data_IF_941265436428
#
_entry.id   IF_941265436428
#
_cell.length_a   1.000
_cell.length_b   1.000
_cell.length_c   1.000
_cell.angle_alpha   90.00
_cell.angle_beta   90.00
_cell.angle_gamma   90.00
#
_symmetry.space_group_name_H-M   'P 1'
#
loop_
_entity.id
_entity.type
_entity.pdbx_description
1 polymer ?
#
# COMPACT_ATOMS: atom_id res chain seq x y z
N UNK A 1 21.11 -4.52 -25.52
CA UNK A 1 19.72 -4.37 -25.16
C UNK A 1 20.18 -4.95 -23.66
N UNK A 2 19.39 -4.14 -22.56
CA UNK A 2 19.65 -4.89 -21.47
C UNK A 2 18.88 -5.98 -21.33
N UNK A 3 18.96 -6.98 -20.71
CA UNK A 3 18.41 -8.12 -20.14
C UNK A 3 16.49 -7.77 -19.70
N UNK A 4 15.99 -8.60 -20.49
CA UNK A 4 14.37 -8.04 -19.31
C UNK A 4 14.12 -8.92 -18.18
N UNK A 5 13.22 -7.93 -17.46
CA UNK A 5 13.37 -8.57 -15.71
C UNK A 5 12.20 -10.07 -16.16
N UNK A 6 12.04 -10.90 -15.51
CA UNK A 6 11.63 -11.98 -15.57
C UNK A 6 10.86 -12.02 -14.64
N UNK A 7 9.26 -10.97 -14.52
CA UNK A 7 8.46 -11.24 -13.83
C UNK A 7 7.08 -12.50 -13.63
N UNK A 8 6.48 -13.03 -12.20
CA UNK A 8 5.22 -13.49 -12.20
C UNK A 8 4.47 -12.83 -11.18
N UNK A 9 2.81 -13.47 -11.06
CA UNK A 9 2.11 -12.78 -10.50
C UNK A 9 1.55 -14.03 -9.81
N UNK A 10 1.83 -14.09 -8.29
CA UNK A 10 0.80 -15.34 -7.35
C UNK A 10 -0.86 -15.04 -6.73
N UNK A 11 -1.42 -15.44 -7.50
CA UNK A 11 -3.33 -14.73 -7.34
C UNK A 11 -3.37 -14.18 -8.49
N UNK A 12 -4.44 -14.46 -9.50
CA UNK A 12 -4.77 -14.51 -10.65
C UNK A 12 -6.35 -13.56 -10.25
N UNK A 13 -6.55 -12.96 -9.24
CA UNK A 13 -8.01 -12.34 -9.04
C UNK A 13 -7.94 -11.12 -9.80
N UNK A 14 -8.80 -10.09 -9.40
CA UNK A 14 -8.92 -8.79 -10.32
C UNK A 14 -7.47 -7.76 -10.65
N UNK A 15 -7.01 -7.57 -9.42
CA UNK A 15 -5.98 -7.27 -9.18
C UNK A 15 -4.51 -7.59 -9.71
N UNK A 16 -4.76 -9.04 -9.58
CA UNK A 16 -3.67 -10.07 -10.52
C UNK A 16 -3.76 -9.69 -11.71
N UNK A 17 -4.75 -10.13 -12.34
CA UNK A 17 -5.40 -9.29 -13.64
C UNK A 17 -4.64 -8.60 -14.08
N UNK A 18 -4.90 -7.47 -13.83
CA UNK A 18 -4.39 -5.92 -13.87
C UNK A 18 -2.48 -6.22 -13.79
N UNK A 19 -2.46 -6.74 -12.77
CA UNK A 19 -0.54 -6.27 -12.82
C UNK A 19 -0.09 -7.58 -13.79
N UNK A 20 -0.35 -8.88 -14.20
CA UNK A 20 -0.09 -9.45 -15.23
C UNK A 20 -0.33 -8.65 -16.56
N UNK A 21 -1.77 -7.82 -16.67
CA UNK A 21 -1.60 -6.99 -17.72
C UNK A 21 -0.69 -6.01 -18.01
N UNK A 22 -0.14 -5.24 -16.94
CA UNK A 22 0.73 -4.25 -16.89
C UNK A 22 2.34 -5.15 -17.05
N UNK A 23 2.97 -6.12 -16.61
CA UNK A 23 3.79 -6.52 -16.71
C UNK A 23 3.98 -7.20 -18.55
N UNK A 24 3.07 -7.88 -18.64
CA UNK A 24 2.74 -7.92 -20.24
C UNK A 24 2.92 -7.05 -20.90
N UNK A 25 2.28 -5.70 -20.80
CA UNK A 25 2.53 -3.98 -21.81
C UNK A 25 3.86 -3.48 -20.95
N UNK A 26 4.72 -3.63 -20.22
CA UNK A 26 5.77 -3.35 -20.09
C UNK A 26 7.05 -3.65 -21.15
N UNK A 27 8.07 -2.62 -21.93
CA UNK A 27 8.56 -3.20 -23.10
C UNK A 27 10.47 -3.63 -21.96
N UNK A 28 10.29 -3.70 -21.20
CA UNK A 28 11.77 -3.82 -20.19
C UNK A 28 11.68 -5.18 -19.19
N UNK A 29 10.05 -5.64 -19.22
CA UNK A 29 9.88 -6.87 -18.06
C UNK A 29 8.94 -7.89 -18.90
N UNK A 30 9.47 -9.37 -19.43
CA UNK A 30 8.82 -10.53 -19.55
C UNK A 30 7.55 -10.87 -18.49
N UNK A 31 6.50 -10.80 -18.51
CA UNK A 31 5.91 -11.91 -17.66
C UNK A 31 6.14 -12.86 -18.37
N UNK A 32 6.37 -14.02 -17.25
CA UNK A 32 6.99 -15.40 -17.72
C UNK A 32 5.87 -16.89 -16.92
N UNK A 33 5.55 -15.74 -15.66
CA UNK A 33 4.67 -17.26 -15.40
C UNK A 33 3.39 -16.67 -14.11
N UNK A 34 2.56 -17.07 -13.95
CA UNK A 34 1.35 -16.94 -12.91
C UNK A 34 0.77 -17.93 -12.46
N UNK A 35 0.54 -18.08 -11.30
CA UNK A 35 0.01 -18.66 -9.78
C UNK A 35 -1.39 -18.74 -9.40
N UNK A 36 -2.08 -19.35 -9.40
CA UNK A 36 -3.86 -19.20 -8.73
C UNK A 36 -4.26 -21.13 -8.61
N UNK A 37 -4.86 -21.24 -7.37
CA UNK A 37 -5.20 -22.60 -7.42
C UNK A 37 -6.80 -22.47 -7.93
N UNK A 38 -7.56 -21.71 -8.71
CA UNK A 38 -8.41 -21.31 -9.13
C UNK A 38 -8.23 -21.98 -10.96
N UNK A 39 -7.92 -22.93 -11.58
CA UNK A 39 -8.08 -23.57 -12.57
C UNK A 39 -8.70 -22.87 -14.08
N UNK A 40 -9.90 -22.02 -13.71
CA UNK A 40 -10.42 -21.31 -14.53
C UNK A 40 -10.32 -20.16 -14.48
N UNK A 41 -9.53 -19.14 -13.87
CA UNK A 41 -8.61 -18.30 -13.91
C UNK A 41 -7.53 -18.15 -14.44
N UNK A 42 -6.26 -19.44 -14.10
CA UNK A 42 -5.34 -19.87 -14.81
C UNK A 42 -5.36 -19.81 -16.35
N UNK A 43 -6.33 -20.37 -16.83
CA UNK A 43 -6.80 -20.77 -18.16
C UNK A 43 -7.15 -19.49 -18.71
N UNK A 44 -8.26 -18.64 -18.60
CA UNK A 44 -8.05 -17.21 -18.92
C UNK A 44 -6.84 -16.38 -19.20
N UNK A 45 -6.07 -16.40 -18.14
CA UNK A 45 -4.67 -15.62 -18.10
C UNK A 45 -3.86 -16.68 -19.12
N UNK A 46 -3.38 -18.21 -19.30
CA UNK A 46 -2.88 -18.65 -20.07
C UNK A 46 -3.29 -17.75 -21.41
N UNK A 47 -4.28 -17.92 -22.00
CA UNK A 47 -4.96 -18.05 -23.12
C UNK A 47 -4.71 -16.18 -23.46
N UNK A 48 -4.59 -15.29 -22.18
CA UNK A 48 -4.70 -13.71 -22.59
C UNK A 48 -3.13 -13.57 -22.78
N UNK A 49 -2.20 -14.10 -21.84
CA UNK A 49 -0.50 -13.09 -21.87
C UNK A 49 0.22 -14.39 -22.58
N UNK A 50 -0.54 -15.58 -22.78
CA UNK A 50 0.51 -16.92 -23.38
C UNK A 50 2.16 -17.09 -22.20
N UNK A 51 1.70 -17.34 -21.21
CA UNK A 51 2.33 -17.82 -20.24
C UNK A 51 2.47 -18.98 -19.35
N UNK A 52 3.00 -19.73 -18.81
CA UNK A 52 3.65 -20.56 -17.92
C UNK A 52 2.26 -20.69 -16.72
N UNK A 53 1.31 -21.45 -16.58
CA UNK A 53 0.57 -21.11 -15.23
C UNK A 53 0.68 -22.18 -14.33
N UNK A 54 0.38 -22.56 -12.68
CA UNK A 54 0.65 -23.06 -11.94
C UNK A 54 0.07 -22.98 -10.48
N UNK A 55 -0.72 -24.16 -10.82
CA UNK A 55 -1.76 -24.32 -9.31
C UNK A 55 -1.59 -24.24 -7.99
N UNK A 56 0.04 -24.34 -7.85
CA UNK A 56 0.81 -24.32 -6.65
C UNK A 56 2.03 -23.19 -7.28
N UNK A 57 1.96 -22.21 -6.52
CA UNK A 57 2.94 -20.77 -6.54
C UNK A 57 4.60 -21.42 -6.42
N UNK A 58 4.94 -22.39 -5.08
CA UNK A 58 6.03 -23.21 -4.61
C UNK A 58 6.35 -24.12 -6.52
N UNK A 59 5.93 -25.02 -6.79
CA UNK A 59 6.19 -25.99 -7.81
C UNK A 59 6.49 -24.29 -9.02
N UNK A 60 6.07 -23.21 -9.21
CA UNK A 60 6.16 -22.11 -9.60
C UNK A 60 7.71 -21.63 -9.51
N UNK A 61 8.09 -21.56 -8.30
CA UNK A 61 9.33 -20.68 -7.41
C UNK A 61 10.29 -22.12 -7.75
N UNK A 62 10.41 -23.25 -7.62
CA UNK A 62 11.30 -24.28 -8.15
C UNK A 62 11.42 -24.06 -9.81
N UNK A 63 10.68 -24.02 -10.62
CA UNK A 63 10.30 -24.11 -11.99
C UNK A 63 11.11 -22.83 -12.85
N UNK A 64 10.51 -21.79 -12.46
CA UNK A 64 11.24 -20.46 -13.15
C UNK A 64 12.26 -19.83 -12.75
N UNK A 65 12.85 -19.09 -13.07
CA UNK A 65 14.12 -18.52 -12.80
C UNK A 65 13.52 -16.82 -12.89
N UNK A 66 12.79 -16.55 -11.95
CA UNK A 66 12.25 -15.01 -11.75
C UNK A 66 13.03 -13.82 -11.06
N UNK A 67 13.00 -12.75 -11.72
CA UNK A 67 13.91 -11.45 -11.01
C UNK A 67 12.56 -10.67 -10.27
N UNK A 68 11.17 -10.95 -10.50
CA UNK A 68 10.67 -10.18 -9.84
C UNK A 68 8.92 -10.79 -9.87
N UNK A 69 8.11 -10.86 -8.43
CA UNK A 69 7.53 -10.86 -8.28
C UNK A 69 6.17 -10.44 -7.68
N UNK A 70 4.99 -10.13 -8.17
CA UNK A 70 3.68 -9.71 -7.62
C UNK A 70 2.87 -10.13 -6.38
N UNK A 71 2.87 -10.64 -5.30
CA UNK A 71 1.79 -11.15 -4.34
C UNK A 71 0.57 -10.39 -4.38
N UNK A 72 -0.42 -10.76 -5.26
CA UNK A 72 -1.98 -10.26 -4.96
C UNK A 72 -2.90 -11.54 -4.47
N UNK A 73 -3.06 -12.08 -3.49
CA UNK A 73 -3.45 -13.00 -2.81
C UNK A 73 -4.68 -12.41 -2.00
N UNK A 74 -5.26 -13.21 -1.56
CA UNK A 74 -6.28 -12.62 0.22
C UNK A 74 -5.56 -12.53 1.08
N UNK A 75 -5.98 -11.37 1.71
CA UNK A 75 -5.12 -10.64 2.93
C UNK A 75 -4.26 -11.92 4.09
N UNK A 76 -5.35 -12.78 4.26
CA UNK A 76 -4.12 -13.68 4.93
C UNK A 76 -3.47 -14.88 4.92
N UNK A 77 -3.22 -14.58 3.33
CA UNK A 77 -2.66 -15.02 2.77
C UNK A 77 -0.69 -14.74 2.37
N UNK A 78 -1.28 -13.43 2.70
CA UNK A 78 0.10 -12.03 1.97
C UNK A 78 1.41 -12.65 3.11
N UNK A 79 1.30 -13.47 4.05
CA UNK A 79 2.40 -13.65 5.05
C UNK A 79 2.99 -14.60 4.49
N UNK A 80 2.72 -15.79 4.68
CA UNK A 80 2.91 -17.44 3.76
C UNK A 80 3.72 -17.14 2.64
N UNK A 81 2.61 -16.67 1.66
CA UNK A 81 3.52 -16.26 0.02
C UNK A 81 4.57 -15.38 -0.11
N UNK A 82 4.49 -14.20 1.07
CA UNK A 82 5.54 -13.50 0.70
C UNK A 82 6.60 -14.02 1.49
N UNK A 83 6.67 -14.55 2.60
CA UNK A 83 7.75 -15.04 2.87
C UNK A 83 8.57 -16.19 2.11
N UNK A 84 7.80 -17.29 1.35
CA UNK A 84 8.31 -18.05 0.84
C UNK A 84 8.77 -17.49 -0.32
N UNK A 85 8.26 -16.19 -1.13
CA UNK A 85 9.12 -15.61 -2.10
C UNK A 85 10.41 -14.90 -1.80
N UNK A 86 10.73 -14.21 -0.68
CA UNK A 86 11.80 -13.52 -0.07
C UNK A 86 12.71 -14.74 0.54
N UNK A 87 12.30 -15.74 0.60
CA UNK A 87 13.07 -17.06 1.09
C UNK A 87 14.07 -17.77 -0.25
N UNK A 88 13.20 -17.46 -0.97
CA UNK A 88 13.27 -18.00 -2.06
C UNK A 88 14.68 -16.69 -3.23
N UNK A 89 14.92 -15.73 -2.38
CA UNK A 89 15.69 -14.72 -2.56
C UNK A 89 15.06 -13.68 -4.30
N UNK A 90 14.19 -14.04 -4.30
CA UNK A 90 12.75 -12.86 -5.76
C UNK A 90 12.13 -11.96 -4.56
N UNK A 91 13.16 -10.69 -5.20
CA UNK A 91 12.39 -9.55 -5.30
C UNK A 91 10.66 -9.54 -5.15
N UNK A 92 9.99 -8.60 -4.51
CA UNK A 92 8.57 -8.86 -4.01
C UNK A 92 7.98 -8.04 -4.06
N UNK A 93 7.08 -7.75 -4.48
CA UNK A 93 5.79 -6.59 -4.26
C UNK A 93 4.43 -7.07 -3.74
N UNK A 94 4.31 -6.69 -2.36
CA UNK A 94 3.10 -7.62 -2.04
C UNK A 94 2.13 -7.03 -1.87
N UNK A 95 0.86 -6.83 -2.42
CA UNK A 95 -0.54 -5.84 -1.87
C UNK A 95 -0.82 -5.59 -0.87
N UNK A 96 -1.05 -4.35 -0.57
CA UNK A 96 -1.79 -3.84 0.66
C UNK A 96 -2.92 -4.76 1.32
N UNK A 97 -2.73 -4.70 2.96
CA UNK A 97 -2.07 -4.48 3.76
C UNK A 97 -0.69 -5.22 3.65
N UNK A 98 0.70 -4.91 4.17
CA UNK A 98 1.47 -5.61 3.67
C UNK A 98 1.42 -6.95 4.23
N UNK A 99 0.59 -7.21 5.47
CA UNK A 99 -0.15 -8.72 6.03
C UNK A 99 -1.17 -8.58 7.36
N UNK A 100 -1.60 -9.70 7.66
CA UNK A 100 -2.69 -9.41 8.23
C UNK A 100 -2.59 -9.01 9.99
N UNK A 101 -1.37 -8.54 9.87
CA UNK A 101 -1.11 -8.61 11.85
C UNK A 101 0.60 -7.59 11.46
N UNK A 102 0.21 -6.75 12.09
CA UNK A 102 1.83 -5.82 12.46
C UNK A 102 2.66 -6.45 12.59
N UNK A 103 2.81 -7.91 13.35
CA UNK A 103 3.87 -8.71 14.08
C UNK A 103 4.48 -9.47 12.60
N UNK A 104 3.43 -9.58 11.71
CA UNK A 104 3.58 -10.32 10.60
C UNK A 104 4.40 -9.61 9.53
N UNK A 105 4.13 -8.34 9.78
CA UNK A 105 4.39 -6.88 8.55
C UNK A 105 6.11 -7.25 9.07
N UNK A 106 6.36 -6.74 10.56
CA UNK A 106 7.63 -6.54 10.76
C UNK A 106 8.66 -7.71 10.67
N UNK A 107 7.95 -9.11 10.99
CA UNK A 107 8.43 -10.46 11.11
C UNK A 107 9.01 -10.30 9.05
N UNK A 108 8.45 -9.86 7.94
CA UNK A 108 8.68 -9.91 6.58
C UNK A 108 9.55 -8.66 6.31
N UNK A 109 9.58 -7.54 6.94
CA UNK A 109 11.01 -6.96 6.93
C UNK A 109 11.84 -6.99 7.74
N UNK A 110 11.82 -8.36 8.25
CA UNK A 110 13.27 -8.14 8.87
C UNK A 110 14.13 -9.17 8.30
N UNK A 111 13.06 -10.46 7.26
CA UNK A 111 13.68 -11.57 6.28
C UNK A 111 13.93 -10.71 5.17
N UNK A 112 13.42 -9.65 4.91
CA UNK A 112 13.76 -8.92 3.57
C UNK A 112 15.27 -8.21 4.07
N UNK A 113 15.76 -8.05 5.15
CA UNK A 113 16.77 -7.44 5.32
C UNK A 113 17.71 -8.91 5.31
N UNK A 114 17.21 -9.64 6.34
CA UNK A 114 17.95 -10.86 6.47
C UNK A 114 18.56 -11.71 4.85
N UNK A 115 17.72 -11.65 3.85
CA UNK A 115 17.81 -12.18 3.21
C UNK A 115 18.66 -11.13 1.83
N UNK A 116 18.92 -9.86 2.23
CA UNK A 116 19.15 -9.24 1.53
C UNK A 116 18.35 -9.00 -0.26
N UNK A 117 16.68 -8.93 -0.01
CA UNK A 117 15.64 -8.81 -1.08
C UNK A 117 15.07 -8.04 -0.90
N UNK A 118 14.48 -7.14 -1.95
CA UNK A 118 13.81 -6.07 -1.72
C UNK A 118 12.49 -6.16 -2.03
N UNK A 119 11.47 -5.85 -0.79
CA UNK A 119 10.59 -5.87 -0.34
C UNK A 119 9.73 -4.27 -0.69
N UNK A 120 8.61 -4.49 -1.72
CA UNK A 120 7.93 -3.18 -1.46
C UNK A 120 6.08 -3.40 -1.14
N UNK A 121 5.44 -2.80 -0.94
CA UNK A 121 3.96 -2.91 -0.79
C UNK A 121 3.16 -2.12 -2.02
N UNK A 122 2.08 -2.64 -2.38
CA UNK A 122 1.22 -1.77 -3.02
C UNK A 122 0.11 -0.94 -2.34
N UNK A 123 1.05 0.21 -2.19
CA UNK A 123 0.32 1.53 -1.81
C UNK A 123 0.55 2.31 -3.10
N UNK A 124 -0.57 1.61 -3.72
CA UNK A 124 -0.54 2.80 -5.09
C UNK A 124 -0.87 3.94 -5.20
N UNK A 125 -1.81 4.06 -4.06
CA UNK A 125 -1.74 5.91 -3.99
C UNK A 125 -1.05 6.69 -4.43
N UNK A 126 0.15 6.86 -3.85
CA UNK A 126 1.59 7.37 -4.18
C UNK A 126 2.18 7.50 -5.18
N UNK A 127 1.95 7.11 -6.06
CA UNK A 127 1.72 6.87 -7.74
C UNK A 127 0.30 7.40 -8.43
N UNK A 128 -0.01 8.05 -7.91
CA UNK A 128 -1.16 8.66 -8.25
C UNK A 128 -0.65 9.99 -8.58
N UNK A 129 -1.07 10.55 -10.15
CA UNK A 129 -0.11 11.75 -10.46
C UNK A 129 -0.94 12.96 -9.88
N UNK A 130 -1.99 13.10 -9.26
CA UNK A 130 -2.34 13.76 -8.73
C UNK A 130 -1.73 13.72 -7.35
N UNK A 131 -1.16 12.85 -6.26
CA UNK A 131 -0.88 13.42 -5.21
C UNK A 131 0.47 13.24 -5.68
N UNK A 132 1.36 12.93 -6.24
CA UNK A 132 2.60 13.33 -6.59
C UNK A 132 2.68 14.68 -6.70
N UNK A 133 1.69 15.01 -7.58
CA UNK A 133 1.88 17.19 -7.86
C UNK A 133 1.67 17.20 -6.35
N UNK A 134 0.50 17.01 -5.71
CA UNK A 134 0.66 17.84 -4.33
C UNK A 134 1.69 17.53 -3.25
N UNK A 135 2.32 15.94 -3.55
CA UNK A 135 3.83 16.31 -2.65
C UNK A 135 4.79 17.12 -3.11
N UNK A 136 4.68 17.60 -4.12
CA UNK A 136 6.06 17.82 -5.19
C UNK A 136 5.38 19.67 -4.76
N UNK A 137 4.03 20.06 -4.82
CA UNK A 137 3.74 21.11 -4.53
C UNK A 137 3.81 21.64 -2.82
N UNK A 138 3.86 20.46 -2.02
CA UNK A 138 4.20 20.75 -0.52
C UNK A 138 5.97 20.80 -0.72
N UNK A 139 6.27 20.38 -0.84
CA UNK A 139 7.82 20.27 -1.14
C UNK A 139 8.61 21.75 -1.79
N UNK A 140 7.87 22.39 -2.38
CA UNK A 140 8.10 23.50 -3.12
C UNK A 140 7.37 24.75 -1.81
N UNK A 141 7.42 24.28 -0.83
CA UNK A 141 6.69 24.99 0.68
C UNK A 141 5.32 25.90 0.07
N UNK A 142 4.26 25.42 -0.99
CA UNK A 142 3.46 26.41 -1.50
C UNK A 142 2.43 27.04 -0.75
N UNK A 143 1.97 26.17 0.05
CA UNK A 143 0.96 26.16 1.83
C UNK A 143 2.05 26.35 3.01
N UNK A 144 3.08 27.03 3.18
CA UNK A 144 4.16 27.04 4.01
C UNK A 144 3.88 26.33 5.39
N UNK A 145 3.21 26.66 6.75
CA UNK A 145 2.84 25.66 7.70
C UNK A 145 1.62 24.93 7.44
N UNK A 146 1.44 23.84 7.34
CA UNK A 146 -0.02 22.59 6.64
C UNK A 146 -0.43 22.63 8.42
N UNK A 147 -1.55 23.02 8.20
CA UNK A 147 -2.62 23.17 9.70
C UNK A 147 -3.81 21.58 9.97
N UNK A 148 -4.34 21.07 8.40
CA UNK A 148 -5.31 20.32 8.80
C UNK A 148 -4.90 19.21 6.88
N UNK A 149 -5.14 18.23 7.39
CA UNK A 149 -5.27 17.55 6.13
C UNK A 149 -6.70 16.44 6.31
N UNK A 150 -7.19 16.63 5.30
CA UNK A 150 -8.98 15.82 5.07
C UNK A 150 -9.07 14.63 4.33
N UNK A 151 -8.89 12.69 4.37
CA UNK A 151 -8.89 12.52 3.10
C UNK A 151 -10.72 11.84 3.33
N UNK A 152 -11.12 11.90 1.90
CA UNK A 152 -12.58 11.35 1.74
C UNK A 152 -12.52 10.30 1.42
N UNK A 153 -13.02 8.86 1.35
CA UNK A 153 -13.06 7.76 0.61
C UNK A 153 -14.17 7.19 0.75
N UNK A 154 -14.90 7.72 0.07
CA UNK A 154 -17.11 7.15 -0.18
C UNK A 154 -16.77 6.23 -1.21
N UNK A 155 -17.94 5.39 -0.77
CA UNK A 155 -18.44 4.43 -2.48
C UNK A 155 -19.57 3.35 -1.80
N UNK A 156 -19.78 3.08 -2.62
CA UNK A 156 -21.19 2.24 -2.27
C UNK A 156 -20.27 0.58 -1.96
N UNK A 157 -21.69 0.20 -1.16
CA UNK A 157 -20.80 -1.30 -0.74
C UNK A 157 -20.45 -1.75 -1.74
N UNK A 158 -18.76 -2.77 -1.42
CA UNK A 158 -18.46 -3.30 -2.74
C UNK A 158 -19.16 -4.93 -2.80
N UNK A 159 -19.48 -5.49 -3.81
CA UNK A 159 -20.40 -6.75 -3.80
C UNK A 159 -19.63 -8.06 -3.40
N UNK A 160 -18.13 -8.09 -3.00
CA UNK A 160 -17.21 -8.82 -2.94
C UNK A 160 -16.16 -9.11 -1.93
N UNK A 161 -16.04 -7.92 -1.21
CA UNK A 161 -15.36 -7.32 -0.01
C UNK A 161 -15.79 -8.26 1.52
N UNK A 162 -15.80 -9.27 2.05
CA UNK A 162 -15.80 -10.13 2.83
C UNK A 162 -15.02 -10.36 3.80
N UNK A 163 -13.77 -10.62 3.65
CA UNK A 163 -12.75 -11.01 4.72
C UNK A 163 -12.05 -9.81 5.46
N UNK A 164 -12.60 -8.32 5.26
CA UNK A 164 -11.68 -7.65 5.83
C UNK A 164 -12.43 -6.36 6.04
N UNK A 165 -12.85 -5.34 6.94
CA UNK A 165 -13.70 -4.24 7.24
C UNK A 165 -13.40 -2.61 6.68
N UNK A 166 -13.79 -2.00 6.38
CA UNK A 166 -13.42 -0.35 5.42
C UNK A 166 -12.17 -0.41 6.10
N UNK A 167 -11.92 -0.11 7.39
CA UNK A 167 -10.69 0.51 7.56
C UNK A 167 -9.50 -0.06 7.20
N UNK A 168 -9.85 -1.64 7.36
CA UNK A 168 -8.01 -2.36 7.08
C UNK A 168 -8.05 -1.89 5.19
N UNK A 169 -9.59 -2.33 4.72
CA UNK A 169 -9.28 -2.53 2.97
C UNK A 169 -8.90 -0.82 2.58
N UNK A 170 -9.92 0.31 3.14
CA UNK A 170 -9.67 1.26 2.48
C UNK A 170 -9.05 2.84 3.50
N UNK A 171 -9.16 2.89 4.69
CA UNK A 171 -8.33 3.61 5.44
C UNK A 171 -6.79 3.17 5.03
N UNK A 172 -6.07 1.70 5.10
CA UNK A 172 -5.03 1.76 4.66
C UNK A 172 -4.02 2.70 4.07
N UNK A 173 -5.12 3.16 2.86
CA UNK A 173 -3.93 3.75 1.64
C UNK A 173 -4.13 5.28 1.89
N UNK A 174 -4.90 5.83 2.71
CA UNK A 174 -4.84 7.39 3.35
C UNK A 174 -4.85 7.54 4.24
N UNK A 175 -4.21 6.88 5.04
CA UNK A 175 -3.30 6.70 6.23
C UNK A 175 -2.05 6.78 5.68
N UNK A 176 -1.70 5.41 5.18
CA UNK A 176 -0.47 6.14 4.21
C UNK A 176 -0.18 7.04 3.69
N UNK A 177 -0.94 8.08 2.54
CA UNK A 177 -0.79 9.23 2.05
C UNK A 177 -0.73 10.29 2.99
N UNK A 178 -1.19 10.16 4.28
CA UNK A 178 -1.03 11.51 5.41
C UNK A 178 0.34 11.24 5.71
N UNK A 179 0.89 9.76 6.09
CA UNK A 179 2.55 9.94 6.77
C UNK A 179 3.67 10.26 5.20
N UNK A 180 3.35 10.24 3.99
CA UNK A 180 3.91 10.31 3.49
C UNK A 180 3.60 11.55 2.72
N UNK A 181 2.68 12.80 3.45
CA UNK A 181 2.60 13.93 2.66
C UNK A 181 2.92 14.36 3.87
N UNK A 182 2.82 14.36 5.04
CA UNK A 182 3.37 14.96 6.25
C UNK A 182 4.18 14.66 6.79
N UNK A 183 5.19 13.23 6.19
CA UNK A 183 6.21 13.23 6.67
C UNK A 183 6.25 13.04 8.68
N UNK A 184 5.45 12.97 9.21
CA UNK A 184 5.15 12.95 10.49
C UNK A 184 4.29 11.81 11.23
N UNK A 185 4.59 11.61 12.70
CA UNK A 185 3.79 10.47 13.09
C UNK A 185 2.36 10.78 13.72
N UNK A 186 1.32 9.71 13.82
CA UNK A 186 0.53 10.70 14.53
C UNK A 186 0.43 9.50 15.99
N UNK A 187 -0.11 11.12 16.76
CA UNK A 187 0.12 10.63 18.47
C UNK A 187 -1.30 10.30 18.99
N UNK A 188 -1.92 11.12 18.42
CA UNK A 188 -3.30 10.51 19.03
C UNK A 188 -4.38 10.28 18.21
N UNK A 189 -5.55 9.37 18.22
CA UNK A 189 -6.25 9.63 17.44
C UNK A 189 -7.49 9.11 18.05
N UNK A 190 -8.55 9.91 17.28
CA UNK A 190 -10.39 9.34 17.96
C UNK A 190 -11.24 9.12 16.71
N UNK A 191 -11.60 8.13 16.90
CA UNK A 191 -12.59 7.35 16.33
C UNK A 191 -14.17 7.01 16.12
N UNK A 192 -14.74 6.64 15.38
CA UNK A 192 -16.34 6.50 15.43
C UNK A 192 -16.59 5.34 14.22
N UNK A 193 -16.48 3.95 14.68
CA UNK A 193 -16.74 2.83 13.60
C UNK A 193 -18.11 2.73 13.71
N UNK A 194 -18.94 2.26 12.53
CA UNK A 194 -20.15 2.01 12.34
C UNK A 194 -20.32 0.39 11.69
N UNK A 195 -20.85 -0.20 12.05
CA UNK A 195 -21.36 -1.68 10.70
C UNK A 195 -23.22 -1.46 10.50
N UNK A 196 -23.45 -0.80 9.32
CA UNK A 196 -24.66 -0.82 9.18
C UNK A 196 -25.51 -1.75 8.20
N UNK A 197 -24.19 -2.23 7.39
CA UNK A 197 -24.90 -3.05 6.06
C UNK A 197 -24.06 -4.29 6.30
N UNK A 198 -22.67 -4.90 6.21
CA UNK A 198 -22.05 -5.83 6.57
C UNK A 198 -22.24 -6.92 7.69
N UNK A 199 -22.03 -7.73 7.67
CA UNK A 199 -22.59 -8.53 8.57
C UNK A 199 -21.44 -8.99 9.62
N UNK A 200 -20.07 -8.79 9.46
CA UNK A 200 -19.00 -9.10 10.17
C UNK A 200 -18.45 -7.92 10.62
N UNK A 201 -17.54 -7.02 9.74
CA UNK A 201 -16.60 -6.02 10.26
C UNK A 201 -17.54 -4.86 9.85
N UNK A 202 -16.93 -3.71 10.17
CA UNK A 202 -17.60 -2.35 10.20
C UNK A 202 -17.23 -1.69 8.94
N UNK A 203 -18.15 -0.98 8.53
CA UNK A 203 -17.96 -0.46 6.83
C UNK A 203 -18.36 1.37 6.76
N UNK A 204 -17.87 1.65 8.16
CA UNK A 204 -18.11 3.30 8.23
C UNK A 204 -16.96 3.70 8.85
N UNK A 205 -16.16 4.20 9.23
CA UNK A 205 -15.01 5.31 10.15
C UNK A 205 -15.54 6.91 9.97
N UNK A 206 -15.72 7.24 10.63
CA UNK A 206 -15.20 8.97 10.88
C UNK A 206 -14.15 9.19 11.85
N UNK A 207 -13.05 9.99 11.95
CA UNK A 207 -12.01 9.86 12.38
C UNK A 207 -11.05 11.19 12.38
N UNK A 208 -10.61 11.85 13.75
CA UNK A 208 -9.57 12.49 14.11
C UNK A 208 -8.46 12.15 14.54
N UNK A 209 -6.97 12.69 13.86
CA UNK A 209 -5.78 12.88 14.00
C UNK A 209 -5.17 13.39 14.32
N UNK A 210 -4.52 13.32 15.23
CA UNK A 210 -2.83 14.56 15.86
C UNK A 210 -2.08 13.98 15.76
N UNK A 211 -0.64 14.62 14.56
CA UNK A 211 0.47 14.71 14.17
C UNK A 211 1.36 14.96 15.43
N UNK A 212 2.56 14.45 15.70
CA UNK A 212 3.24 15.11 16.32
C UNK A 212 4.17 16.34 16.35
N UNK A 213 4.11 16.39 14.52
CA UNK A 213 4.04 18.13 14.57
C UNK A 213 2.88 18.96 14.21
N UNK A 214 1.60 18.69 14.91
CA UNK A 214 0.30 19.52 14.98
C UNK A 214 -0.59 19.60 14.12
N UNK A 215 0.09 18.75 13.07
CA UNK A 215 -1.12 18.81 11.82
C UNK A 215 -1.97 18.06 12.43
N UNK A 216 -3.43 18.56 12.20
CA UNK A 216 -4.76 17.71 12.38
C UNK A 216 -5.26 17.12 10.98
N UNK A 217 -5.00 15.26 11.06
CA UNK A 217 -5.72 14.51 10.51
C UNK A 217 -7.49 14.82 10.47
N UNK A 218 -8.15 14.47 9.42
CA UNK A 218 -9.35 14.06 8.93
C UNK A 218 -9.66 12.72 8.60
N UNK A 219 -10.87 11.67 8.84
CA UNK A 219 -10.81 10.42 7.89
C UNK A 219 -12.26 10.76 7.86
N UNK A 220 -12.87 10.75 6.33
CA UNK A 220 -14.38 10.28 6.30
C UNK A 220 -13.99 8.92 5.88
N UNK A 221 -14.35 7.70 5.80
CA UNK A 221 -14.16 6.60 4.65
C UNK A 221 -15.55 5.29 4.67
N UNK A 222 -15.93 5.40 4.02
CA UNK A 222 -17.26 4.52 4.31
C UNK A 222 -17.70 3.46 2.87
N UNK A 223 -18.48 2.54 3.27
CA UNK A 223 -18.93 1.80 1.69
C UNK A 223 -20.62 2.25 1.91
N UNK A 224 -20.98 3.17 2.21
CA UNK A 224 -22.39 3.19 2.53
C UNK A 224 -23.08 4.84 1.63
N UNK A 225 -22.24 5.19 1.23
CA UNK A 225 -22.24 6.58 0.23
C UNK A 225 -22.63 6.06 -1.32
N UNK A 226 -23.57 6.29 -1.83
CA UNK A 226 -24.19 5.77 -3.27
C UNK A 226 -22.98 6.21 -4.68
N UNK A 227 -22.52 7.53 -4.58
CA UNK A 227 -21.57 7.99 -4.91
C UNK A 227 -20.20 7.39 -4.68
N UNK A 228 -19.17 7.72 -5.57
CA UNK A 228 -17.88 7.85 -5.31
C UNK A 228 -17.03 8.99 -5.10
N UNK A 229 -16.75 9.50 -4.08
CA UNK A 229 -15.81 10.61 -3.90
C UNK A 229 -14.39 9.47 -3.38
N UNK A 230 -13.04 10.13 -3.86
CA UNK A 230 -11.75 9.89 -3.54
C UNK A 230 -11.25 11.04 -3.74
N UNK A 231 -11.40 11.94 -2.84
CA UNK A 231 -10.47 12.94 -2.34
C UNK A 231 -9.88 13.15 -1.50
N UNK A 232 -8.44 14.02 -1.29
CA UNK A 232 -7.90 14.63 -0.46
C UNK A 232 -7.43 16.17 -0.51
N UNK A 233 -7.94 16.60 0.60
CA UNK A 233 -7.49 18.06 0.95
C UNK A 233 -6.39 18.67 2.09
N UNK A 234 -5.69 19.54 1.71
CA UNK A 234 -4.62 20.01 2.70
C UNK A 234 -4.64 21.46 2.61
N UNK A 235 -4.49 21.64 3.98
CA UNK A 235 -5.10 23.64 4.24
C UNK A 235 -3.66 23.58 5.20
N UNK A 236 -3.47 25.56 4.58
CA UNK A 236 -1.96 25.63 5.39
C UNK A 236 -2.22 27.00 5.36
N UNK A 237 -1.28 28.05 5.84
CA UNK A 237 -0.77 29.44 5.62
C UNK A 237 -1.35 29.96 4.16
N UNK A 238 -0.51 29.64 2.91
CA UNK A 238 -0.88 29.57 1.70
C UNK A 238 -2.75 29.45 1.15
N UNK A 239 -3.14 28.86 1.76
CA UNK A 239 -4.65 28.33 1.01
C UNK A 239 -4.82 26.65 1.58
N UNK A 240 -5.10 26.44 0.35
CA UNK A 240 -5.38 24.66 0.67
C UNK A 240 -5.59 24.25 -0.74
N UNK A 241 -4.74 22.97 -1.23
CA UNK A 241 -5.20 22.33 -1.87
C UNK A 241 -5.82 21.04 -2.02
N UNK A 242 -6.63 20.76 -3.39
CA UNK A 242 -7.27 19.99 -3.37
C UNK A 242 -7.08 19.17 -4.37
N UNK A 243 -6.93 17.67 -3.89
CA UNK A 243 -6.82 16.31 -4.92
C UNK A 243 -7.76 15.28 -5.27
N UNK A 244 -8.03 14.80 -6.48
CA UNK A 244 -8.83 14.36 -6.46
C UNK A 244 -8.07 12.73 -7.23
N UNK A 245 -8.25 11.75 -6.46
CA UNK A 245 -7.68 10.40 -6.82
C UNK A 245 -8.20 9.92 -7.82
N UNK A 246 -9.28 10.10 -8.53
CA UNK A 246 -10.25 9.46 -9.19
C UNK A 246 -10.06 10.31 -11.00
N UNK A 247 -10.02 11.54 -10.48
CA UNK A 247 -9.73 12.43 -12.01
C UNK A 247 -8.46 13.07 -11.71
N UNK A 248 -7.53 12.45 -11.04
CA UNK A 248 -6.31 12.82 -11.00
C UNK A 248 -5.98 14.54 -11.30
N UNK A 249 -6.67 15.26 -10.65
CA UNK A 249 -6.92 16.51 -10.55
C UNK A 249 -6.42 17.05 -8.91
N UNK A 250 -5.34 18.14 -9.41
CA UNK A 250 -4.79 18.86 -8.28
C UNK A 250 -5.28 20.58 -8.62
N UNK A 251 -5.66 21.14 -7.50
CA UNK A 251 -6.40 22.17 -7.60
C UNK A 251 -6.12 23.30 -6.35
N UNK A 252 -5.27 24.49 -6.14
CA UNK A 252 -5.06 25.47 -5.33
C UNK A 252 -6.01 26.34 -5.31
N UNK A 253 -6.62 26.66 -3.88
CA UNK A 253 -7.54 27.83 -3.61
C UNK A 253 -6.42 28.30 -2.69
N UNK A 254 -6.24 29.75 -3.26
CA UNK A 254 -4.92 30.90 -2.41
C UNK A 254 -5.90 31.42 -1.31
N UNK A 255 -5.61 31.55 -0.56
CA UNK A 255 -5.93 32.33 0.78
C UNK A 255 -5.33 33.80 1.11
N UNK A 256 -5.65 34.91 -0.12
CA UNK A 256 -4.94 35.69 -0.53
C UNK A 256 -5.42 36.66 0.25
N UNK A 257 -6.39 36.98 1.58
CA UNK A 257 -6.81 38.09 2.01
C UNK A 257 -6.38 37.04 3.54
N UNK A 258 -5.40 36.55 4.26
CA UNK A 258 -5.14 36.00 5.24
C UNK A 258 -4.32 36.92 5.86
N UNK A 259 -5.30 37.54 6.88
CA UNK A 259 -3.94 39.25 7.59
C UNK A 259 -2.53 38.66 7.80
N UNK A 260 -1.89 39.62 6.94
CA UNK A 260 -0.41 39.25 8.14
C UNK A 260 -0.20 40.34 9.24
N UNK A 261 -1.19 39.92 10.65
CA UNK A 261 -1.19 40.95 11.87
C UNK A 261 -2.96 41.10 11.96
N UNK A 262 -3.29 41.70 12.77
CA UNK A 262 -4.37 42.31 13.81
C UNK A 262 -5.62 43.01 12.96
N UNK A 263 -5.32 42.72 11.10
CA UNK A 263 -5.97 43.93 10.27
C UNK A 263 -7.75 43.03 10.28
N UNK A 264 -7.93 42.67 11.55
CA UNK A 264 -9.31 42.06 11.50
C UNK A 264 -10.56 42.79 10.35
N UNK A 265 -10.39 44.44 11.02
CA UNK A 265 -11.25 45.70 10.70
C UNK A 265 -11.12 45.60 8.70
N UNK A 266 -10.35 45.16 8.36
CA UNK A 266 -10.70 45.08 7.08
C UNK A 266 -11.27 44.01 6.16
N UNK A 267 -11.46 42.89 7.05
CA UNK A 267 -11.63 41.70 6.18
C UNK A 267 -13.67 41.90 6.52
N UNK A 268 -13.88 42.94 7.52
CA UNK A 268 -15.10 43.07 7.47
C UNK A 268 -15.82 43.99 6.66
N UNK A 269 -15.04 44.50 5.59
CA UNK A 269 -15.13 46.19 5.21
C UNK A 269 -15.67 45.13 3.24
N UNK A 270 -14.72 44.16 3.21
CA UNK A 270 -14.51 43.79 2.05
C UNK A 270 -15.07 42.70 1.26
N UNK A 271 -15.97 41.54 2.11
CA UNK A 271 -16.01 40.93 2.16
C UNK A 271 -15.69 39.66 1.95
N UNK A 272 -16.36 38.37 2.10
CA UNK A 272 -15.64 36.87 1.77
C UNK A 272 -15.49 36.65 -0.02
N UNK A 273 -14.23 36.28 -0.15
CA UNK A 273 -14.51 35.59 -1.32
C UNK A 273 -13.39 34.31 -1.30
N UNK A 274 -14.09 33.52 -2.59
CA UNK A 274 -12.81 32.14 -2.74
C UNK A 274 -11.61 32.85 -3.15
N UNK A 275 -10.57 32.84 -2.71
CA UNK A 275 -9.13 33.69 -3.15
C UNK A 275 -9.03 32.72 -4.71
N UNK A 276 -8.46 33.08 -5.86
CA UNK A 276 -7.83 32.90 -6.99
C UNK A 276 -7.82 31.34 -6.55
N UNK A 277 -8.26 30.66 -7.66
CA UNK A 277 -8.05 29.04 -8.08
C UNK A 277 -6.87 28.73 -9.12
N UNK A 278 -6.17 27.65 -8.53
CA UNK A 278 -5.31 27.40 -9.90
C UNK A 278 -5.22 25.69 -9.87
N UNK A 279 -5.27 25.59 -11.21
CA UNK A 279 -5.62 24.13 -11.62
C UNK A 279 -4.42 23.93 -12.25
N UNK A 280 -3.70 22.61 -12.05
CA UNK A 280 -2.70 22.00 -12.15
C UNK A 280 -2.66 21.28 -13.28
N UNK A 281 -1.71 21.41 -14.69
CA UNK A 281 -1.83 20.68 -15.74
C UNK A 281 -0.97 19.54 -15.18
N UNK A 282 -1.86 18.26 -15.11
CA UNK A 282 -0.82 17.22 -15.06
C UNK A 282 -1.14 15.74 -15.44
N UNK A 283 -0.30 15.67 -15.94
CA UNK A 283 0.15 14.31 -17.09
C UNK A 283 -0.89 13.14 -16.64
N UNK A 284 -1.75 12.26 -16.96
CA UNK A 284 -2.89 11.19 -16.49
C UNK A 284 -2.24 10.44 -16.95
N UNK A 285 -1.93 9.13 -15.85
CA UNK A 285 -1.21 7.93 -16.07
C UNK A 285 -1.89 6.94 -15.20
N UNK A 286 -2.28 5.47 -15.39
CA UNK A 286 -2.62 4.98 -14.63
C UNK A 286 -1.75 4.49 -12.99
N UNK A 287 -2.14 4.43 -11.79
CA UNK A 287 -0.97 4.72 -10.91
C UNK A 287 -0.28 3.21 -10.65
N UNK A 288 -1.17 1.81 -10.93
CA UNK A 288 -0.39 0.49 -10.73
C UNK A 288 0.40 0.42 -12.07
N UNK A 289 0.63 1.24 -12.67
CA UNK A 289 1.64 1.41 -13.85
C UNK A 289 2.79 1.91 -13.56
N UNK A 290 2.67 2.74 -12.85
CA UNK A 290 3.70 3.69 -12.23
C UNK A 290 4.44 2.95 -11.05
N UNK A 291 3.70 2.22 -10.52
CA UNK A 291 3.76 1.62 -9.18
C UNK A 291 4.86 0.17 -9.54
N UNK A 292 4.82 -0.33 -10.83
CA UNK A 292 5.02 -1.28 -11.21
C UNK A 292 6.27 -1.22 -11.92
N UNK A 293 6.55 -0.16 -12.89
CA UNK A 293 7.83 0.07 -13.24
C UNK A 293 8.61 0.95 -12.23
N UNK A 294 7.88 1.77 -11.36
CA UNK A 294 9.11 1.61 -10.25
C UNK A 294 9.79 0.55 -9.59
N UNK A 295 8.63 -0.53 -9.41
CA UNK A 295 9.33 -1.77 -8.48
C UNK A 295 10.32 -2.08 -9.46
N UNK A 296 10.21 -2.57 -10.97
CA UNK A 296 11.04 -3.02 -11.88
C UNK A 296 12.44 -1.87 -12.01
N UNK A 297 12.31 -0.76 -11.74
CA UNK A 297 13.75 0.24 -11.55
C UNK A 297 14.08 0.31 -10.65
N UNK A 298 13.95 0.06 -9.73
CA UNK A 298 14.28 -0.14 -7.98
C UNK A 298 15.50 -1.55 -7.93
N UNK A 299 14.58 -2.36 -9.09
CA UNK A 299 14.99 -3.72 -8.95
C UNK A 299 16.90 -3.67 -10.29
N UNK A 300 16.32 -3.05 -11.41
CA UNK A 300 17.69 -2.89 -12.38
C UNK A 300 18.65 -1.74 -11.26
N UNK A 301 18.33 -1.01 -10.68
CA UNK A 301 19.21 -0.20 -10.49
C UNK A 301 19.98 -0.64 -8.81
N UNK A 302 19.42 -1.60 -8.52
CA UNK A 302 19.52 -1.97 -6.99
C UNK A 302 19.20 -0.72 -5.92
N UNK A 303 18.19 -0.33 -6.03
CA UNK A 303 17.72 0.96 -5.51
C UNK A 303 16.96 0.58 -4.16
N UNK A 304 16.39 1.40 -3.03
CA UNK A 304 15.36 1.19 -2.50
C UNK A 304 14.39 0.60 -2.98
N UNK A 305 13.32 0.14 -1.96
CA UNK A 305 11.84 -0.58 -2.19
C UNK A 305 11.50 1.50 -2.45
N UNK A 306 10.49 1.11 -3.62
CA UNK A 306 9.38 2.63 -3.92
C UNK A 306 8.44 2.50 -2.92
N UNK A 307 8.33 1.55 -2.08
CA UNK A 307 7.12 1.69 -0.77
C UNK A 307 7.92 0.48 0.33
N UNK A 308 8.46 1.66 1.62
CA UNK A 308 9.09 0.87 2.31
C UNK A 308 8.35 -0.36 2.99
N UNK A 309 8.70 -1.01 3.51
CA UNK A 309 8.18 -2.38 4.49
C UNK A 309 7.14 -1.29 5.53
N UNK A 310 8.24 -0.72 5.94
CA UNK A 310 7.84 0.14 7.38
C UNK A 310 6.82 1.40 7.59
N UNK A 311 6.70 1.72 6.11
CA UNK A 311 5.52 2.53 6.32
C UNK A 311 4.00 2.18 6.01
N UNK A 312 4.08 1.10 5.61
CA UNK A 312 3.19 -0.12 5.40
C UNK A 312 2.65 -0.71 6.72
N UNK A 313 3.83 -1.47 7.28
CA UNK A 313 3.59 -1.47 8.87
C UNK A 313 3.04 -0.50 9.77
N UNK A 314 3.36 0.54 9.26
CA UNK A 314 2.79 2.16 10.03
C UNK A 314 1.33 2.37 9.38
N UNK A 315 1.21 2.38 8.62
CA UNK A 315 -0.42 2.25 8.39
C UNK A 315 -1.43 1.65 8.79
N UNK A 316 -1.28 0.28 8.92
CA UNK A 316 -1.94 -1.16 8.79
C UNK A 316 -1.89 -1.05 10.70
N UNK A 317 -0.62 -0.64 11.32
CA UNK A 317 -0.74 -0.74 12.85
C UNK A 317 -2.19 0.90 13.11
N UNK A 318 -2.03 2.05 12.66
CA UNK A 318 -2.93 2.85 12.78
C UNK A 318 -4.10 2.35 12.21
N UNK A 319 -4.46 1.89 11.49
CA UNK A 319 -5.90 1.19 10.81
C UNK A 319 -6.37 0.18 12.32
N UNK A 320 -5.60 -0.31 13.00
CA UNK A 320 -5.80 -1.19 13.91
C UNK A 320 -6.00 -0.56 14.93
N UNK A 321 -5.48 0.90 15.02
CA UNK A 321 -5.70 1.73 16.39
C UNK A 321 -7.14 2.33 16.49
N UNK A 322 -7.43 2.70 15.11
CA UNK A 322 -8.60 3.84 14.43
C UNK A 322 -9.79 2.30 15.11
N UNK A 323 -9.68 1.15 14.90
CA UNK A 323 -10.67 0.23 15.02
C UNK A 323 -10.62 0.59 16.54
N UNK A 324 -9.90 -0.25 17.07
CA UNK A 324 -9.93 -0.20 18.76
C UNK A 324 -10.26 1.36 19.32
N UNK A 325 -10.39 1.96 19.13
CA UNK A 325 -10.66 3.59 19.35
C UNK A 325 -11.97 3.99 19.10
N UNK A 326 -12.41 3.51 17.95
CA UNK A 326 -14.03 3.17 17.43
C UNK A 326 -14.97 2.43 18.55
N UNK A 327 -13.76 1.11 18.55
CA UNK A 327 -14.76 0.34 19.84
C UNK A 327 -14.83 0.49 21.04
N UNK A 328 -14.33 1.14 21.11
CA UNK A 328 -14.09 2.15 22.82
C UNK A 328 -14.79 3.55 22.76
N UNK A 329 -15.85 4.02 21.50
CA UNK A 329 -15.57 5.12 21.00
C UNK A 329 -14.87 6.52 21.86
N UNK A 330 -13.75 6.01 21.75
CA UNK A 330 -12.40 6.81 22.70
C UNK A 330 -11.34 7.55 21.83
N UNK A 331 -10.88 8.21 22.53
CA UNK A 331 -9.24 8.97 22.00
C UNK A 331 -8.24 7.72 22.70
N UNK A 332 -7.58 7.40 21.71
CA UNK A 332 -6.02 6.48 21.93
C UNK A 332 -5.01 7.68 21.75
N UNK A 333 -4.17 7.71 22.95
CA UNK A 333 -2.56 8.27 22.77
C UNK A 333 -1.92 6.85 22.42
N UNK A 334 -1.00 7.55 21.47
CA UNK A 334 -0.17 7.07 20.48
C UNK A 334 1.44 7.40 21.47
N UNK A 335 1.95 6.84 22.42
CA UNK A 335 3.34 6.80 23.37
C UNK A 335 4.31 6.55 22.22
N UNK A 336 4.16 5.47 21.52
CA UNK A 336 5.01 5.27 20.45
C UNK A 336 4.67 5.04 19.13
N UNK A 337 5.67 4.93 17.84
CA UNK A 337 5.10 4.48 16.89
C UNK A 337 5.36 2.57 16.89
N UNK A 338 4.79 1.74 16.36
CA UNK A 338 5.22 0.16 16.26
C UNK A 338 6.58 0.50 16.76
N UNK A 339 7.55 -0.59 17.07
CA UNK A 339 8.88 -0.74 17.15
C UNK A 339 9.33 -1.52 15.89
N UNK A 340 10.12 -0.54 15.16
CA UNK A 340 10.51 -0.74 14.01
C UNK A 340 11.72 -1.88 14.15
N UNK A 341 12.04 -1.87 15.58
CA UNK A 341 13.12 -2.70 15.97
C UNK A 341 12.88 -4.11 15.89
N UNK A 342 13.39 -4.91 15.42
CA UNK A 342 12.70 -6.29 15.55
C UNK A 342 14.00 -6.85 16.18
N UNK A 343 13.46 -7.27 18.04
CA UNK A 343 14.67 -7.92 18.68
C UNK A 343 14.81 -9.58 17.70
N UNK A 344 16.14 -10.17 17.53
CA UNK A 344 15.96 -11.39 16.99
C UNK A 344 15.84 -12.12 17.87
N UNK A 345 14.41 -12.98 17.95
CA UNK A 345 14.03 -13.80 18.86
C UNK A 345 14.73 -15.31 18.06
N UNK A 346 15.61 -15.66 18.93
CA UNK A 346 16.41 -16.89 18.50
C UNK A 346 15.62 -17.63 17.57
N UNK A 347 16.17 -17.88 16.53
CA UNK A 347 16.22 -19.07 15.10
C UNK A 347 16.72 -20.39 15.78
N UNK A 348 16.26 -20.86 16.47
CA UNK A 348 16.31 -22.64 16.69
C UNK A 348 16.90 -23.26 15.02
N UNK A 349 17.70 -24.00 14.75
CA UNK A 349 18.43 -23.68 13.87
C UNK A 349 17.61 -25.13 13.57
N UNK A 350 17.43 -25.47 11.70
CA UNK A 350 17.58 -26.34 10.82
C UNK A 350 17.85 -27.62 11.24
N UNK A 351 16.65 -28.49 11.21
CA UNK A 351 17.05 -30.10 10.92
C UNK A 351 16.93 -30.09 9.04
N UNK A 352 17.99 -29.37 7.76
CA UNK A 352 18.23 -30.31 6.72
C UNK A 352 17.82 -31.47 6.70
N UNK A 353 16.82 -32.44 6.14
CA UNK A 353 17.08 -33.34 6.20
C UNK A 353 18.30 -34.07 5.23
N UNK A 354 19.47 -34.98 6.28
CA UNK A 354 20.30 -35.17 5.72
C UNK A 354 20.22 -36.43 4.68
N UNK A 355 20.71 -36.11 3.62
CA UNK A 355 20.45 -36.78 1.88
C UNK A 355 21.15 -38.37 2.41
N UNK A 356 19.74 -39.03 1.85
CA UNK A 356 20.53 -40.92 1.97
C UNK A 356 21.39 -41.43 1.18
N UNK A 357 22.35 -41.51 1.65
CA UNK A 357 23.32 -42.30 0.66
C UNK A 357 23.00 -43.61 0.40
N UNK A 358 22.96 -44.13 -1.04
CA UNK A 358 23.03 -45.02 -1.63
C UNK A 358 23.50 -46.21 -1.16
N UNK A 359 22.44 -47.11 -0.38
CA UNK A 359 23.27 -48.58 0.26
C UNK A 359 23.48 -49.52 -0.87
N UNK A 360 25.11 -49.89 -1.86
CA UNK A 360 25.22 -50.44 -2.51
C UNK A 360 25.58 -52.10 -1.99
N UNK A 361 24.14 -53.15 -2.36
CA UNK A 361 24.40 -54.27 -2.13
C UNK A 361 25.54 -55.05 -2.34
N UNK A 362 26.83 -55.44 -1.72
CA UNK A 362 27.45 -56.62 -1.81
C UNK A 362 27.10 -57.88 -2.26
N UNK A 363 26.56 -58.59 -2.65
CA UNK A 363 26.89 -60.05 -2.95
C UNK A 363 28.51 -60.34 -3.44
N UNK A 364 28.73 -60.94 -2.12
CA UNK A 364 29.89 -61.96 -2.11
C UNK A 364 29.59 -63.29 -1.89
N UNK A 365 29.57 -64.20 -2.07
CA UNK A 365 29.43 -65.51 -1.35
C UNK A 365 30.81 -66.24 -0.84
N UNK A 366 30.96 -67.80 -0.97
CA UNK A 366 31.51 -68.50 -0.70
C UNK A 366 32.07 -68.35 1.04
N UNK A 367 31.99 -69.98 1.54
CA UNK A 367 31.79 -69.94 2.77
C UNK A 367 31.18 -71.03 3.31
#
# INVERSE_FOLDING_TARGET
MNKLLRAAVIGAGNMGQNHARIYAEMDDVELVAIADPVLERLSRMAQRHRVHTYTDYRIMLEREQLDLISVVVPTEQHFEVTHDVLSAGVPVLVEKPIASTVEQGLELIALSKEMDVLLTVGHIERFNPAIIALKHQLSLGTLGRIYQIHAMRLGPFPARITDVGVVIDLATHDLDILHYLTNANISRVHAEVGRQLHTAHEDMLSAILRFDNGIVGVLDINWLTPTKVREISVIGEGGMFVASYLTQDLILYENDAAPQGNDWQQLSVLGVSEGRSIHFKINKREPLREELEAFASAIRMHGAPPVRGEDAVLALSFACKLIEAGANGGTLEISEPPSLTVHPTELVPSKLPQSAEPVFARSNGHG
#
